data_IF_123750197879
#
_entry.id   IF_123750197879
#
_cell.length_a   1.000
_cell.length_b   1.000
_cell.length_c   1.000
_cell.angle_alpha   90.00
_cell.angle_beta   90.00
_cell.angle_gamma   90.00
#
_symmetry.space_group_name_H-M   'P 1'
#
loop_
_entity.id
_entity.type
_entity.pdbx_description
1 polymer ?
#
# COMPACT_ATOMS: atom_id res chain seq x y z
N UNK A 1 -35.28 1.99 -2.46
CA UNK A 1 -34.45 2.42 -3.49
C UNK A 1 -33.60 3.33 -3.10
N UNK A 2 -32.30 2.76 -2.05
CA UNK A 2 -31.73 3.99 -1.04
C UNK A 2 -30.25 3.95 -2.70
N UNK A 3 -30.22 5.36 -2.82
CA UNK A 3 -29.03 5.86 -4.26
C UNK A 3 -27.50 6.04 -2.98
N UNK A 4 -27.02 5.06 -2.72
CA UNK A 4 -25.38 5.52 -1.72
C UNK A 4 -24.53 6.51 -2.96
N UNK A 5 -24.66 7.75 -2.97
CA UNK A 5 -23.65 8.22 -3.63
C UNK A 5 -22.98 8.80 -2.28
N UNK A 6 -21.49 8.59 -2.34
CA UNK A 6 -21.17 8.56 -1.34
C UNK A 6 -20.02 8.86 -1.60
N UNK A 7 -19.54 9.91 -2.55
CA UNK A 7 -17.67 10.40 -3.20
C UNK A 7 -16.97 10.90 -1.30
N UNK A 8 -16.16 9.51 -1.23
CA UNK A 8 -15.20 10.06 -0.56
C UNK A 8 -14.43 11.69 -0.86
N UNK A 9 -15.01 11.94 -0.24
CA UNK A 9 -14.01 13.56 -0.52
C UNK A 9 -12.81 13.47 0.64
N UNK A 10 -11.73 13.06 0.20
CA UNK A 10 -10.24 12.96 0.70
C UNK A 10 -9.99 14.30 1.25
N UNK A 11 -9.98 14.75 2.50
CA UNK A 11 -9.76 16.30 2.91
C UNK A 11 -8.28 16.20 3.12
N UNK A 12 -8.25 16.83 1.73
CA UNK A 12 -6.77 17.82 2.02
C UNK A 12 -6.17 18.74 2.43
N UNK A 13 -6.35 18.41 4.37
CA UNK A 13 -4.96 19.12 4.95
C UNK A 13 -4.19 18.79 4.17
N UNK A 14 -2.91 19.17 4.10
CA UNK A 14 -1.65 19.34 3.66
C UNK A 14 -1.16 19.67 5.25
N UNK A 15 -1.34 18.62 6.18
CA UNK A 15 -0.16 18.63 7.08
C UNK A 15 0.96 18.09 6.59
N UNK A 16 2.38 18.83 6.68
CA UNK A 16 3.40 19.01 6.45
C UNK A 16 3.92 17.31 7.80
N UNK A 17 3.65 16.41 7.15
CA UNK A 17 4.16 14.90 7.72
C UNK A 17 5.35 15.84 8.27
N UNK A 18 5.85 15.65 9.89
CA UNK A 18 7.18 15.53 10.37
C UNK A 18 7.81 14.11 9.92
N UNK A 19 8.69 14.25 8.70
CA UNK A 19 9.75 12.87 8.39
C UNK A 19 10.08 12.23 9.20
N UNK A 20 10.57 13.08 10.44
CA UNK A 20 11.49 12.24 11.44
C UNK A 20 10.17 11.35 12.34
N UNK A 21 8.99 11.43 11.94
CA UNK A 21 8.43 9.99 13.13
C UNK A 21 8.44 8.81 12.05
N UNK A 22 8.28 8.86 10.67
CA UNK A 22 8.38 7.62 9.86
C UNK A 22 9.62 7.38 10.14
N UNK A 23 11.06 7.71 9.78
CA UNK A 23 12.27 7.05 9.97
C UNK A 23 12.35 6.80 11.82
N UNK A 24 11.81 7.44 12.71
CA UNK A 24 11.80 6.70 13.51
C UNK A 24 11.32 5.42 13.96
N UNK A 25 9.65 5.29 12.69
CA UNK A 25 8.79 4.05 13.29
C UNK A 25 9.49 2.89 12.17
N UNK A 26 9.83 3.18 10.98
CA UNK A 26 10.63 2.59 9.92
C UNK A 26 11.57 2.91 9.22
N UNK A 27 12.69 1.98 9.29
CA UNK A 27 14.17 2.45 8.06
C UNK A 27 12.95 2.55 6.63
N UNK A 28 13.15 3.60 6.73
CA UNK A 28 13.23 5.15 5.30
C UNK A 28 13.68 4.24 4.01
N UNK A 29 15.26 3.60 4.14
CA UNK A 29 15.62 2.62 3.15
C UNK A 29 15.27 1.91 2.70
N UNK A 30 14.54 1.17 3.52
CA UNK A 30 14.03 -0.51 3.18
C UNK A 30 12.89 0.03 2.12
N UNK A 31 11.93 1.17 3.13
CA UNK A 31 10.57 0.91 2.51
C UNK A 31 10.72 1.78 0.93
N UNK A 32 11.42 2.42 0.80
CA UNK A 32 12.42 3.04 -0.82
C UNK A 32 13.24 2.15 -1.40
N UNK A 33 13.71 1.05 -1.22
CA UNK A 33 14.18 0.06 -1.84
C UNK A 33 12.85 -1.32 -1.91
N UNK A 34 12.04 -1.37 -1.04
CA UNK A 34 10.40 -2.18 -1.49
C UNK A 34 9.56 -1.46 -2.86
N UNK A 35 9.68 0.06 -2.68
CA UNK A 35 8.81 0.94 -3.61
C UNK A 35 9.44 0.51 -5.07
N UNK A 36 11.12 0.70 -4.80
CA UNK A 36 12.06 0.74 -6.20
C UNK A 36 12.01 -0.25 -6.67
N UNK A 37 11.62 -1.53 -5.77
CA UNK A 37 11.47 -2.95 -6.18
C UNK A 37 10.27 -3.45 -7.11
N UNK A 38 8.98 -2.72 -6.19
CA UNK A 38 8.12 -3.19 -6.73
C UNK A 38 7.42 -1.95 -7.82
N UNK A 39 7.96 -1.30 -8.63
CA UNK A 39 8.34 -0.85 -9.60
C UNK A 39 8.91 -1.43 -10.52
N UNK A 40 9.76 -1.65 -9.95
CA UNK A 40 11.12 -2.18 -11.60
C UNK A 40 10.22 -3.75 -12.12
N UNK A 41 9.87 -4.27 -10.88
CA UNK A 41 9.25 -5.63 -10.94
C UNK A 41 8.16 -5.45 -11.83
N UNK A 42 7.05 -4.83 -11.33
CA UNK A 42 6.25 -4.14 -12.25
C UNK A 42 5.80 -4.09 -13.54
N UNK A 43 7.06 -3.37 -14.06
CA UNK A 43 7.45 -2.87 -15.60
C UNK A 43 7.69 -4.11 -16.29
N UNK A 44 8.38 -5.06 -15.84
CA UNK A 44 9.07 -6.11 -16.16
C UNK A 44 8.34 -7.72 -16.22
N UNK A 45 7.57 -7.62 -15.12
CA UNK A 45 7.16 -9.06 -14.70
C UNK A 45 5.66 -8.96 -15.18
N UNK A 46 4.68 -7.84 -15.32
CA UNK A 46 3.42 -7.50 -15.53
C UNK A 46 3.58 -7.54 -17.55
N UNK A 47 2.71 -8.31 -17.79
CA UNK A 47 2.33 -8.32 -19.27
C UNK A 47 0.87 -8.06 -19.60
N UNK A 48 0.89 -7.78 -21.07
CA UNK A 48 -0.19 -6.64 -21.44
C UNK A 48 -0.94 -8.29 -21.41
N UNK A 49 -0.76 -9.45 -21.63
CA UNK A 49 -1.53 -10.54 -22.07
C UNK A 49 -1.51 -11.72 -21.21
N UNK A 50 -2.59 -12.11 -21.23
CA UNK A 50 -2.44 -13.75 -20.34
C UNK A 50 -2.43 -13.28 -18.62
N UNK A 51 -2.15 -14.54 -17.93
CA UNK A 51 -1.62 -14.75 -16.51
C UNK A 51 -0.10 -13.94 -16.24
N UNK A 52 0.01 -13.76 -14.75
CA UNK A 52 1.37 -12.95 -14.46
C UNK A 52 1.18 -13.44 -13.15
N UNK A 53 2.44 -13.69 -12.58
CA UNK A 53 2.83 -14.35 -11.21
C UNK A 53 2.55 -13.40 -10.26
N UNK A 54 1.60 -13.29 -8.97
CA UNK A 54 1.63 -12.10 -8.33
C UNK A 54 2.61 -11.52 -7.81
N UNK A 55 3.22 -10.06 -8.17
CA UNK A 55 4.39 -9.47 -7.26
C UNK A 55 4.09 -9.19 -6.40
N UNK A 56 5.03 -9.11 -5.27
CA UNK A 56 5.27 -9.12 -3.65
C UNK A 56 6.10 -8.81 -3.22
N UNK A 57 6.20 -7.18 -2.68
CA UNK A 57 7.38 -7.16 -1.83
C UNK A 57 6.82 -6.51 -0.52
N UNK A 58 7.82 -7.19 0.50
CA UNK A 58 7.47 -6.77 1.90
C UNK A 58 8.79 -6.37 2.66
N UNK A 59 8.37 -6.07 3.95
CA UNK A 59 8.89 -4.98 4.82
C UNK A 59 8.37 -5.98 6.13
N UNK A 60 9.61 -6.07 6.77
CA UNK A 60 9.66 -6.57 7.92
C UNK A 60 9.91 -5.33 9.47
N UNK A 61 8.89 -4.93 10.05
CA UNK A 61 9.38 -4.00 11.14
C UNK A 61 9.79 -4.70 11.99
N UNK A 62 11.24 -4.38 12.69
CA UNK A 62 11.91 -5.34 14.17
C UNK A 62 12.18 -3.87 15.07
N UNK A 63 12.03 -2.78 14.97
CA UNK A 63 12.00 -1.83 15.87
C UNK A 63 10.54 -2.22 17.02
N UNK A 64 11.41 -2.37 18.46
CA UNK A 64 10.52 -2.89 19.10
C UNK A 64 9.31 -1.62 19.94
N UNK A 65 9.50 -0.53 19.58
CA UNK A 65 8.80 0.62 20.26
C UNK A 65 7.40 1.06 19.74
N UNK A 66 7.30 0.22 17.76
CA UNK A 66 6.16 0.53 17.32
C UNK A 66 5.13 -0.83 16.91
N UNK A 67 3.70 -0.69 17.24
CA UNK A 67 3.04 -1.92 16.82
C UNK A 67 3.06 -1.67 15.32
N UNK A 68 3.35 -1.19 14.72
CA UNK A 68 3.55 -1.67 12.84
C UNK A 68 4.41 -2.88 13.04
N UNK A 69 3.88 -3.98 11.94
CA UNK A 69 4.93 -5.21 11.96
C UNK A 69 5.23 -5.23 10.75
N UNK A 70 4.60 -6.51 9.92
CA UNK A 70 4.67 -6.58 8.52
C UNK A 70 4.22 -5.47 7.31
N UNK A 71 4.88 -4.77 6.55
CA UNK A 71 4.34 -4.00 5.55
C UNK A 71 4.87 -5.15 4.31
N UNK A 72 3.56 -5.21 3.33
CA UNK A 72 3.60 -5.23 2.00
C UNK A 72 2.47 -4.53 1.11
N UNK A 73 3.09 -4.94 0.09
CA UNK A 73 2.47 -4.15 -1.37
C UNK A 73 2.54 -5.86 -2.04
N UNK A 74 1.10 -6.22 -2.77
CA UNK A 74 1.31 -6.81 -3.53
C UNK A 74 0.45 -6.08 -5.16
N UNK A 75 0.51 -6.94 -6.29
CA UNK A 75 0.17 -6.80 -7.36
C UNK A 75 -0.90 -8.03 -7.73
N UNK A 76 -1.72 -8.23 -7.91
CA UNK A 76 -2.25 -9.11 -7.98
C UNK A 76 -3.40 -9.22 -9.14
N UNK A 77 -3.55 -10.75 -9.89
CA UNK A 77 -5.13 -10.44 -10.78
C UNK A 77 -6.19 -10.27 -10.07
N UNK A 78 -7.44 -9.96 -10.26
CA UNK A 78 -8.68 -9.74 -9.90
C UNK A 78 -9.12 -10.77 -10.32
N UNK A 79 -10.22 -11.36 -10.13
CA UNK A 79 -10.89 -12.79 -10.12
C UNK A 79 -12.44 -12.35 -10.79
N UNK A 80 -11.85 -11.03 -11.73
CA UNK A 80 -13.02 -10.84 -12.50
C UNK A 80 -13.84 -11.62 -13.78
N UNK A 81 -14.21 -11.99 -13.61
CA UNK A 81 -14.88 -13.28 -14.78
C UNK A 81 -15.02 -12.01 -16.08
N UNK A 82 -15.42 -10.87 -15.92
CA UNK A 82 -15.79 -10.12 -17.28
C UNK A 82 -14.31 -9.20 -18.23
N UNK A 83 -13.38 -9.51 -17.17
CA UNK A 83 -12.37 -8.17 -16.95
C UNK A 83 -10.55 -9.01 -17.14
N UNK A 84 -10.60 -10.43 -17.86
CA UNK A 84 -8.89 -11.00 -17.52
C UNK A 84 -7.83 -10.58 -16.95
N UNK A 85 -7.54 -9.04 -17.60
CA UNK A 85 -6.60 -7.66 -17.63
C UNK A 85 -6.45 -7.28 -16.53
N UNK A 86 -7.70 -7.12 -15.44
CA UNK A 86 -8.00 -6.38 -14.63
C UNK A 86 -6.83 -6.81 -13.04
N UNK A 87 -6.46 -6.03 -12.32
CA UNK A 87 -5.23 -5.90 -11.25
C UNK A 87 -5.34 -5.42 -10.57
N UNK A 88 -4.94 -5.52 -9.07
CA UNK A 88 -5.42 -4.51 -8.58
C UNK A 88 -3.98 -4.46 -7.19
N UNK A 89 -3.60 -3.22 -7.41
CA UNK A 89 -2.40 -3.49 -6.29
C UNK A 89 -2.98 -2.71 -4.67
N UNK A 90 -2.78 -3.96 -3.75
CA UNK A 90 -3.14 -3.86 -2.60
C UNK A 90 -1.88 -3.81 -1.75
N UNK A 91 -2.33 -2.89 -0.34
CA UNK A 91 -0.94 -2.49 0.30
C UNK A 91 -1.55 -3.41 1.35
N UNK A 92 -0.59 -4.28 2.16
CA UNK A 92 -1.59 -4.86 3.67
C UNK A 92 -0.35 -4.08 4.29
N UNK A 93 -1.16 -3.83 5.89
CA UNK A 93 0.13 -3.45 7.07
C UNK A 93 -0.53 -4.62 7.91
N UNK A 94 0.36 -5.22 8.74
CA UNK A 94 -0.08 -5.94 10.20
C UNK A 94 0.72 -5.51 11.54
N UNK A 95 -0.07 -5.82 12.30
CA UNK A 95 0.57 -5.58 14.13
C UNK A 95 2.17 -6.29 14.20
N UNK A 96 3.14 -6.42 14.62
CA UNK A 96 3.94 -7.35 15.41
C UNK A 96 3.41 -8.50 15.69
N UNK A 97 2.24 -8.60 16.88
CA UNK A 97 1.91 -9.73 16.79
C UNK A 97 1.11 -10.69 15.39
N UNK A 98 0.83 -10.33 14.56
CA UNK A 98 0.05 -10.44 12.98
C UNK A 98 -1.54 -10.59 13.80
N UNK A 99 -1.53 -10.09 14.62
CA UNK A 99 -3.11 -10.54 15.05
C UNK A 99 -4.04 -9.56 14.22
N UNK A 100 -3.44 -8.55 14.16
CA UNK A 100 -4.73 -7.38 13.51
C UNK A 100 -3.79 -6.80 11.90
N UNK A 101 -4.41 -7.27 10.54
CA UNK A 101 -4.25 -6.44 9.73
C UNK A 101 -4.94 -5.74 9.00
N UNK A 102 -4.31 -4.45 8.12
CA UNK A 102 -5.02 -3.70 7.35
C UNK A 102 -4.80 -3.84 6.06
N UNK A 103 -5.35 -4.38 5.61
CA UNK A 103 -5.92 -4.39 3.64
C UNK A 103 -6.15 -3.17 3.50
N UNK A 104 -5.58 -2.37 2.33
CA UNK A 104 -5.78 -1.43 1.82
C UNK A 104 -5.71 -1.63 0.19
N UNK A 105 -6.98 -1.74 -1.00
CA UNK A 105 -6.72 -1.65 -2.42
C UNK A 105 -6.36 -0.35 -2.95
N UNK A 106 -5.17 -0.18 -3.50
CA UNK A 106 -4.45 1.50 -3.85
C UNK A 106 -5.27 1.90 -4.99
N UNK A 107 -5.25 1.11 -6.03
CA UNK A 107 -5.75 1.06 -7.08
C UNK A 107 -6.23 -0.47 -7.88
N UNK A 108 -6.82 -0.48 -8.93
CA UNK A 108 -7.14 -1.23 -9.25
C UNK A 108 -7.77 -0.83 -11.12
N UNK A 109 -7.15 -1.87 -11.85
CA UNK A 109 -6.72 -1.16 -13.38
C UNK A 109 -6.13 -2.42 -14.12
N UNK A 110 -5.91 -2.03 -15.54
CA UNK A 110 -5.36 -2.39 -15.94
C UNK A 110 -3.67 -2.21 -16.09
N UNK A 111 -2.84 -3.12 -16.48
CA UNK A 111 -1.35 -2.70 -16.80
C UNK A 111 -0.80 -1.07 -16.54
N UNK A 112 -1.14 -0.64 -17.49
CA UNK A 112 -0.96 1.21 -17.95
C UNK A 112 -1.44 1.77 -16.83
N UNK A 113 -2.63 1.10 -16.25
CA UNK A 113 -3.34 2.19 -14.93
C UNK A 113 -2.27 1.85 -13.94
N UNK A 114 -2.08 0.81 -13.97
CA UNK A 114 -1.14 0.42 -12.63
C UNK A 114 0.29 0.90 -12.57
N UNK A 115 0.91 1.09 -13.62
CA UNK A 115 2.03 1.30 -13.72
C UNK A 115 2.28 2.94 -13.89
N UNK A 116 0.91 3.93 -14.31
CA UNK A 116 1.48 5.12 -14.44
C UNK A 116 0.64 5.51 -12.80
N UNK A 117 0.18 4.70 -11.96
CA UNK A 117 0.08 5.10 -10.67
C UNK A 117 0.98 4.83 -9.76
N UNK A 118 1.74 3.94 -9.84
CA UNK A 118 3.33 3.50 -9.40
C UNK A 118 4.19 4.44 -9.59
N UNK A 119 4.22 5.10 -10.84
CA UNK A 119 4.78 6.29 -11.49
C UNK A 119 4.58 7.21 -11.20
N UNK A 120 3.60 7.53 -10.22
CA UNK A 120 3.05 8.99 -9.68
C UNK A 120 4.02 9.49 -9.08
N UNK A 121 4.39 10.91 -9.36
CA UNK A 121 5.08 11.83 -8.06
C UNK A 121 4.67 11.71 -6.83
N UNK A 122 3.44 11.20 -6.57
CA UNK A 122 2.58 11.34 -5.30
C UNK A 122 2.86 10.28 -4.29
N UNK A 123 3.37 9.41 -5.55
CA UNK A 123 2.75 7.80 -5.03
C UNK A 123 3.63 7.31 -3.57
N UNK A 124 4.82 7.75 -3.71
CA UNK A 124 5.65 7.14 -2.48
C UNK A 124 4.99 7.79 -1.02
N UNK A 125 4.99 9.27 -1.59
CA UNK A 125 4.92 10.27 -0.32
C UNK A 125 3.51 9.69 0.05
N UNK A 126 2.31 9.56 -0.82
CA UNK A 126 1.18 8.98 0.05
C UNK A 126 1.01 7.51 0.28
N UNK A 127 1.85 6.60 -0.03
CA UNK A 127 1.88 5.46 0.76
C UNK A 127 2.71 5.58 2.33
N UNK A 128 3.51 6.45 2.01
CA UNK A 128 4.55 7.01 3.20
C UNK A 128 3.64 7.48 4.54
N UNK A 129 2.34 8.16 4.00
CA UNK A 129 1.17 9.14 5.20
C UNK A 129 0.05 7.35 5.40
N UNK A 130 -0.12 6.72 4.51
CA UNK A 130 -0.92 5.73 4.37
C UNK A 130 -0.19 5.08 5.88
N UNK A 131 1.08 4.49 5.65
CA UNK A 131 1.93 3.81 6.68
C UNK A 131 1.37 4.61 8.21
N UNK A 132 1.75 5.48 8.44
CA UNK A 132 2.02 6.69 9.33
C UNK A 132 -0.32 6.38 9.97
N UNK A 133 -0.46 6.43 9.24
CA UNK A 133 -2.14 6.11 9.86
C UNK A 133 -2.65 5.14 9.98
N UNK A 134 -1.94 3.74 9.77
CA UNK A 134 -1.47 2.44 9.96
C UNK A 134 -1.16 2.42 11.52
N UNK A 135 -0.13 2.98 11.78
CA UNK A 135 0.83 3.40 13.17
C UNK A 135 -0.27 3.88 14.20
N UNK A 136 -0.85 5.33 13.62
CA UNK A 136 -1.85 5.88 14.68
C UNK A 136 -2.51 4.77 14.98
N UNK A 137 -3.54 4.47 14.07
CA UNK A 137 -4.89 3.54 14.69
C UNK A 137 -4.11 1.75 15.24
N UNK A 138 -3.75 1.90 14.74
CA UNK A 138 -2.42 0.35 15.81
C UNK A 138 -2.19 1.25 17.36
N UNK A 139 -1.58 2.30 17.60
CA UNK A 139 -1.27 2.44 18.67
C UNK A 139 -3.01 3.28 19.74
N UNK A 140 -3.83 3.39 18.75
CA UNK A 140 -5.29 3.84 19.53
C UNK A 140 -5.88 2.20 19.95
N UNK A 141 -5.80 1.25 18.91
CA UNK A 141 -6.53 -0.54 19.23
C UNK A 141 -5.94 -0.99 20.18
N UNK A 142 -4.21 -0.73 20.58
CA UNK A 142 -3.67 -1.33 21.65
C UNK A 142 -3.79 -0.62 23.31
N UNK A 143 -4.20 0.43 23.09
CA UNK A 143 -5.11 1.23 24.04
C UNK A 143 -5.99 1.00 24.45
N UNK A 144 -6.90 0.35 24.21
CA UNK A 144 -8.56 -0.47 24.47
C UNK A 144 -8.57 -1.82 24.96
#
# INVERSE_FOLDING_TARGET
>A
MVNFEGKIQLNNKITQIPLNKLEKILPAEKIDLMLKKIKARADFEMTDTGTFQPIKEAVKNTKPVIELGDISLSIKSTSNLNNCKERILEAAVSTKSGQYTIEQPLIQGNREEIIKYLNDEKFDENFKRFLMDCSDNFEKKGLE
#
